data_IF_335834549490
#
_entry.id   IF_335834549490
#
_cell.length_a   1.000
_cell.length_b   1.000
_cell.length_c   1.000
_cell.angle_alpha   90.00
_cell.angle_beta   90.00
_cell.angle_gamma   90.00
#
_symmetry.space_group_name_H-M   'P 1'
#
loop_
_entity.id
_entity.type
_entity.pdbx_description
1 polymer ?
#
# COMPACT_ATOMS: atom_id res chain seq x y z
N UNK A 1 1.80 -3.85 1.11
CA UNK A 1 2.51 -3.39 2.10
C UNK A 1 2.40 -4.31 3.33
N UNK A 2 2.21 -5.45 3.36
CA UNK A 2 1.96 -6.29 4.51
C UNK A 2 2.95 -5.74 5.32
N UNK A 3 4.21 -5.63 5.17
CA UNK A 3 5.15 -5.45 6.26
C UNK A 3 4.13 -4.56 7.60
N UNK A 4 3.63 -3.75 6.96
CA UNK A 4 2.95 -2.34 7.50
C UNK A 4 1.86 -2.41 8.42
N UNK A 5 1.02 -3.72 7.75
CA UNK A 5 -0.33 -3.76 8.40
C UNK A 5 -0.23 -4.69 10.01
N UNK A 6 0.63 -5.33 10.33
CA UNK A 6 0.85 -6.05 11.38
C UNK A 6 1.53 -5.02 12.65
N UNK A 7 1.46 -3.41 12.00
CA UNK A 7 1.38 -2.42 13.24
C UNK A 7 0.57 -1.74 13.46
N UNK A 8 0.29 -1.81 15.23
CA UNK A 8 -0.83 -1.11 16.02
C UNK A 8 -0.20 0.49 15.96
N UNK A 9 -0.76 1.00 15.63
CA UNK A 9 -0.92 2.77 16.68
C UNK A 9 -1.96 3.06 17.10
N UNK A 10 -1.89 3.78 17.85
CA UNK A 10 -2.93 4.47 18.91
C UNK A 10 -3.89 5.35 17.85
N UNK A 11 -2.85 6.03 17.21
CA UNK A 11 -4.32 6.89 16.10
C UNK A 11 -3.66 6.64 14.37
N UNK A 12 -4.90 6.64 13.89
CA UNK A 12 -4.98 6.21 12.53
C UNK A 12 -4.09 7.14 11.43
N UNK A 13 -3.61 8.37 11.92
CA UNK A 13 -2.34 9.22 11.45
C UNK A 13 -1.42 9.06 11.90
N UNK A 14 -0.95 8.45 13.02
CA UNK A 14 0.06 8.29 13.56
C UNK A 14 1.17 7.66 12.74
N UNK A 15 0.25 6.39 12.23
CA UNK A 15 0.69 5.28 11.28
C UNK A 15 1.16 6.42 9.46
N UNK A 16 0.65 7.07 9.07
CA UNK A 16 0.59 7.90 8.32
C UNK A 16 1.99 8.58 8.14
N UNK A 17 2.07 9.13 9.62
CA UNK A 17 3.31 10.09 9.98
C UNK A 17 4.73 9.09 9.90
N UNK A 18 4.65 8.29 10.48
CA UNK A 18 5.88 7.15 10.64
C UNK A 18 6.30 6.86 9.52
N UNK A 19 5.25 6.65 8.40
CA UNK A 19 5.92 6.09 6.97
C UNK A 19 6.24 7.52 6.08
N UNK A 20 6.24 8.43 6.43
CA UNK A 20 6.73 9.77 6.05
C UNK A 20 8.46 10.09 5.21
N UNK A 21 8.98 9.83 6.21
CA UNK A 21 10.08 9.18 6.66
C UNK A 21 10.81 8.23 5.95
N UNK A 22 9.90 6.76 5.66
CA UNK A 22 10.50 5.77 5.13
C UNK A 22 10.12 5.82 3.73
N UNK A 23 9.65 6.48 2.92
CA UNK A 23 8.88 6.74 1.50
C UNK A 23 10.00 8.55 1.14
N UNK A 24 10.25 8.68 1.68
CA UNK A 24 10.74 10.35 1.06
C UNK A 24 9.44 11.44 0.70
N UNK A 25 8.22 11.16 1.82
CA UNK A 25 7.18 11.86 1.36
C UNK A 25 7.21 13.20 2.23
N UNK A 26 6.58 14.79 1.68
CA UNK A 26 6.28 15.23 1.81
C UNK A 26 5.29 15.91 2.31
N UNK A 27 4.04 15.62 3.43
CA UNK A 27 3.15 16.48 3.04
C UNK A 27 2.60 17.04 4.64
N UNK A 28 1.40 17.87 4.50
CA UNK A 28 1.00 18.52 5.55
C UNK A 28 0.41 17.95 6.92
N UNK A 29 0.71 17.83 7.85
CA UNK A 29 0.36 17.42 8.93
C UNK A 29 -1.38 17.42 9.68
N UNK A 30 -2.05 16.94 9.48
CA UNK A 30 -3.18 17.51 9.48
C UNK A 30 -3.88 16.55 10.32
N UNK A 31 -4.00 16.94 12.08
CA UNK A 31 -4.73 16.33 12.74
C UNK A 31 -5.98 15.71 12.86
N UNK A 32 -6.86 15.02 13.35
CA UNK A 32 -8.33 15.02 12.78
C UNK A 32 -8.80 14.07 11.85
N UNK A 33 -7.82 14.27 10.74
CA UNK A 33 -8.03 13.24 9.64
C UNK A 33 -8.24 12.02 9.54
N UNK A 34 -8.31 11.10 10.38
CA UNK A 34 -8.38 9.70 11.07
C UNK A 34 -7.45 9.26 9.32
N UNK A 35 -8.60 7.94 9.24
CA UNK A 35 -8.28 7.36 7.93
C UNK A 35 -8.21 8.19 6.19
N UNK A 36 -8.64 9.12 6.73
CA UNK A 36 -8.10 10.49 5.29
C UNK A 36 -6.40 10.46 5.24
N UNK A 37 -5.67 10.50 6.71
CA UNK A 37 -4.18 10.70 6.33
C UNK A 37 -3.51 9.64 5.42
N UNK A 38 -3.90 8.73 5.76
CA UNK A 38 -3.69 7.53 5.09
C UNK A 38 -3.88 7.22 3.39
N UNK A 39 -5.36 7.63 3.17
CA UNK A 39 -5.55 7.70 1.53
C UNK A 39 -4.54 9.06 1.20
N UNK A 40 -4.25 10.43 1.55
CA UNK A 40 -3.32 11.14 1.25
C UNK A 40 -1.57 10.55 0.98
N UNK A 41 -1.30 9.75 2.35
CA UNK A 41 0.17 9.46 2.15
C UNK A 41 0.10 8.34 0.82
N UNK A 42 -0.83 7.58 0.78
CA UNK A 42 -1.10 6.65 -0.88
C UNK A 42 -1.04 7.64 -1.85
N UNK A 43 -1.61 8.01 -1.75
CA UNK A 43 -1.42 9.39 -3.07
C UNK A 43 -0.16 9.88 -3.47
N UNK A 44 0.49 10.47 -2.80
CA UNK A 44 1.97 10.91 -2.64
C UNK A 44 3.30 9.62 -2.77
N UNK A 45 2.69 8.83 -2.59
CA UNK A 45 3.49 7.12 -2.83
C UNK A 45 3.46 6.84 -4.42
N UNK A 46 2.12 7.10 -4.47
CA UNK A 46 1.87 7.10 -6.05
C UNK A 46 2.55 7.66 -7.27
N UNK A 47 2.93 9.33 -6.48
CA UNK A 47 3.01 10.56 -7.52
C UNK A 47 5.03 10.13 -7.11
N UNK A 48 5.42 9.81 -6.66
CA UNK A 48 6.77 9.21 -6.77
C UNK A 48 7.35 7.74 -6.69
N UNK A 49 6.17 6.82 -6.35
CA UNK A 49 6.84 5.66 -7.15
C UNK A 49 5.53 4.58 -7.68
N UNK A 50 5.99 4.08 -9.01
CA UNK A 50 5.19 3.45 -9.62
C UNK A 50 4.95 2.00 -9.30
N UNK A 51 4.80 1.62 -7.69
CA UNK A 51 4.39 0.80 -7.27
C UNK A 51 2.95 0.29 -7.48
N UNK A 52 2.70 -0.76 -8.24
CA UNK A 52 1.26 -1.14 -8.26
C UNK A 52 0.83 -2.08 -7.10
N UNK A 53 1.28 -2.54 -6.18
CA UNK A 53 1.43 -3.42 -5.16
C UNK A 53 0.63 -2.67 -3.70
N UNK A 54 0.23 -1.51 -3.88
CA UNK A 54 -0.56 -0.25 -3.49
C UNK A 54 -1.92 -0.47 -3.69
N UNK A 55 -2.27 -1.56 -4.70
CA UNK A 55 -3.73 -1.57 -4.61
C UNK A 55 -4.22 -2.83 -4.36
N UNK A 56 -3.17 -3.36 -4.24
CA UNK A 56 -3.32 -5.09 -3.52
C UNK A 56 -3.68 -5.15 -2.51
N UNK A 57 -4.84 -4.50 -2.01
CA UNK A 57 -5.05 -4.43 -0.48
C UNK A 57 -6.22 -5.49 -0.62
N UNK A 58 -6.85 -6.07 0.63
CA UNK A 58 -8.45 -6.94 0.29
C UNK A 58 -9.29 -6.20 1.72
N UNK A 59 -10.55 -6.02 1.04
CA UNK A 59 -11.43 -5.64 2.15
C UNK A 59 -11.23 -6.72 3.42
N UNK A 60 -11.72 -5.92 4.89
CA UNK A 60 -11.14 -6.26 5.77
C UNK A 60 -12.64 -5.84 6.74
N UNK A 61 -13.36 -6.77 7.56
CA UNK A 61 -14.01 -6.13 8.94
C UNK A 61 -14.23 -4.84 9.54
N UNK A 62 -12.71 -4.34 9.69
CA UNK A 62 -12.53 -2.63 9.62
C UNK A 62 -12.79 -1.90 8.67
N UNK A 63 -12.92 -1.83 7.31
CA UNK A 63 -13.02 -1.23 6.70
C UNK A 63 -14.98 -0.87 6.09
N UNK A 64 -14.93 0.84 6.19
CA UNK A 64 -16.59 1.49 5.87
C UNK A 64 -16.91 0.05 4.99
N UNK A 65 -18.17 0.06 4.98
CA UNK A 65 -19.02 -0.57 3.91
C UNK A 65 -19.07 0.41 2.45
N UNK A 66 -19.24 1.60 2.77
CA UNK A 66 -19.50 2.40 1.55
C UNK A 66 -18.06 3.06 0.86
N UNK A 67 -16.68 2.29 1.50
CA UNK A 67 -15.76 2.85 1.32
C UNK A 67 -15.69 2.55 -0.62
N UNK A 68 -15.35 3.15 -1.42
CA UNK A 68 -15.62 3.62 -2.96
C UNK A 68 -14.54 4.07 -3.03
N UNK A 69 -13.03 4.12 -2.79
CA UNK A 69 -12.03 4.55 -2.95
C UNK A 69 -11.04 3.45 -3.65
N UNK A 70 -10.39 3.79 -4.48
CA UNK A 70 -9.33 2.27 -5.22
C UNK A 70 -8.65 2.25 -4.16
N UNK A 71 -8.04 3.28 -3.21
CA UNK A 71 -6.82 3.11 -2.25
C UNK A 71 -7.52 2.61 -0.71
N UNK A 72 -6.31 1.86 0.04
CA UNK A 72 -6.61 1.19 1.17
C UNK A 72 -7.13 2.15 2.24
N UNK A 73 -8.23 2.18 2.88
CA UNK A 73 -8.52 3.00 4.29
C UNK A 73 -7.37 2.81 5.04
N UNK A 74 -6.69 1.59 5.90
CA UNK A 74 -6.43 1.51 6.52
C UNK A 74 -5.48 0.44 6.90
N UNK A 75 -4.08 0.11 7.17
CA UNK A 75 -2.80 -0.53 7.13
C UNK A 75 -3.38 -1.92 6.72
N UNK A 76 -4.54 -2.58 8.03
CA UNK A 76 -4.78 -3.72 7.72
C UNK A 76 -5.07 -4.43 6.92
N UNK A 77 -5.66 -3.76 6.30
CA UNK A 77 -6.00 -3.63 4.25
C UNK A 77 -4.96 -5.20 3.95
N UNK A 78 -3.96 -4.20 4.40
CA UNK A 78 -2.59 -5.22 3.49
C UNK A 78 -1.84 -6.30 4.33
N UNK A 79 -3.20 -7.25 5.34
CA UNK A 79 -2.68 -8.33 6.53
C UNK A 79 -2.18 -9.48 4.95
N UNK A 80 -2.92 -9.76 4.27
CA UNK A 80 -2.66 -10.71 3.38
C UNK A 80 -2.03 -10.95 1.82
N UNK A 81 -1.82 -9.45 1.67
CA UNK A 81 -0.53 -8.49 0.45
C UNK A 81 0.41 -8.72 0.50
N UNK A 82 0.83 -10.40 1.78
CA UNK A 82 2.65 -11.17 1.67
C UNK A 82 3.29 -11.31 0.62
N UNK A 83 2.54 -11.80 -0.06
CA UNK A 83 2.79 -12.17 -1.53
C UNK A 83 3.14 -11.62 -2.87
N UNK A 84 2.68 -9.85 -2.86
CA UNK A 84 2.75 -8.96 -3.89
C UNK A 84 4.23 -8.59 -4.24
N UNK A 85 4.87 -9.50 -4.87
CA UNK A 85 6.28 -8.77 -4.64
C UNK A 85 6.10 -7.79 -6.26
N UNK A 86 6.51 -6.96 -6.65
CA UNK A 86 6.89 -5.67 -7.77
C UNK A 86 8.04 -6.75 -8.73
N UNK A 87 7.97 -7.17 -9.82
CA UNK A 87 9.04 -8.16 -10.72
C UNK A 87 9.67 -7.28 -10.97
N UNK A 88 10.67 -6.67 -10.32
CA UNK A 88 11.72 -5.54 -10.98
C UNK A 88 12.48 -6.77 -11.68
N UNK A 89 11.58 -6.40 -13.39
CA UNK A 89 12.67 -7.44 -14.58
C UNK A 89 13.61 -6.32 -14.38
N UNK A 90 15.25 -7.11 -13.83
CA UNK A 90 16.54 -7.19 -14.41
C UNK A 90 16.36 -7.25 -15.95
N UNK A 91 16.05 -6.81 -16.61
CA UNK A 91 16.22 -7.42 -18.09
C UNK A 91 17.84 -7.75 -18.25
N UNK A 92 18.20 -8.73 -18.30
CA UNK A 92 19.34 -8.87 -19.42
C UNK A 92 18.66 -8.46 -20.86
N UNK A 93 19.60 -7.21 -21.16
CA UNK A 93 19.19 -6.64 -22.73
C UNK A 93 18.90 -7.39 -23.75
N UNK A 94 17.73 -7.55 -24.29
CA UNK A 94 16.87 -8.35 -25.29
C UNK A 94 15.56 -9.39 -24.81
N UNK A 95 14.46 -8.14 -25.15
CA UNK A 95 13.28 -9.05 -25.73
C UNK A 95 12.07 -9.68 -24.80
N UNK A 96 11.37 -8.71 -25.44
CA UNK A 96 9.32 -9.34 -24.87
C UNK A 96 9.17 -9.40 -23.64
N UNK A 97 8.69 -8.39 -23.44
CA UNK A 97 7.20 -8.08 -22.28
C UNK A 97 6.10 -9.08 -22.68
N UNK A 98 6.00 -10.16 -21.62
CA UNK A 98 4.93 -10.98 -21.28
C UNK A 98 4.71 -10.29 -19.85
N UNK A 99 3.87 -10.34 -19.63
CA UNK A 99 3.31 -10.41 -17.97
C UNK A 99 2.49 -11.60 -17.99
N UNK A 100 3.66 -12.49 -16.91
CA UNK A 100 3.22 -14.09 -16.33
C UNK A 100 2.51 -13.37 -15.12
N UNK A 101 1.30 -13.83 -14.90
CA UNK A 101 1.20 -13.86 -13.49
C UNK A 101 1.48 -15.84 -12.90
N UNK A 102 2.92 -15.30 -11.86
CA UNK A 102 2.68 -16.97 -11.98
C UNK A 102 1.83 -17.28 -10.42
N UNK A 103 0.79 -17.94 -10.91
CA UNK A 103 0.08 -18.76 -9.93
C UNK A 103 0.78 -19.59 -9.09
N UNK A 104 1.22 -18.94 -7.96
CA UNK A 104 2.52 -19.78 -7.03
C UNK A 104 1.19 -21.07 -6.16
N UNK A 105 1.44 -22.21 -7.15
CA UNK A 105 0.97 -23.43 -6.52
C UNK A 105 1.44 -24.09 -4.97
N UNK A 106 0.19 -24.27 -4.81
CA UNK A 106 0.27 -24.72 -2.51
C UNK A 106 1.41 -25.71 -2.32
N UNK A 107 1.92 -25.75 -1.28
CA UNK A 107 2.31 -26.47 -0.32
C UNK A 107 2.44 -26.26 0.87
#
# INVERSE_FOLDING_TARGET
>A
MCWVSRRTTTREEDMAYCMLGLFDINMPLLYGEGAKAFVRLQEEIIKVSTDHTLFCWQWQPSTPRDWANLLAPCPSAFIHSRRVVQMTTQLPLYGTNYLYFTLGADT
#
